data_IF_954555857911
#
_entry.id   IF_954555857911
#
_cell.length_a   1.000
_cell.length_b   1.000
_cell.length_c   1.000
_cell.angle_alpha   90.00
_cell.angle_beta   90.00
_cell.angle_gamma   90.00
#
_symmetry.space_group_name_H-M   'P 1'
#
loop_
_entity.id
_entity.type
_entity.pdbx_description
1 polymer ?
#
# COMPACT_ATOMS: atom_id res chain seq x y z
N UNK A 1 -32.57 -25.69 -7.50
CA UNK A 1 -31.11 -25.44 -7.18
C UNK A 1 -31.09 -26.21 -5.92
N UNK A 2 -29.67 -26.78 -5.76
CA UNK A 2 -29.80 -28.35 -5.43
C UNK A 2 -29.08 -27.79 -4.06
N UNK A 3 -29.57 -28.48 -2.83
CA UNK A 3 -29.21 -28.72 -1.36
C UNK A 3 -27.53 -28.59 -1.18
N UNK A 4 -26.55 -28.75 -2.00
CA UNK A 4 -25.16 -28.69 -1.71
C UNK A 4 -25.31 -27.25 -2.88
N UNK A 5 -25.70 -26.69 -3.65
CA UNK A 5 -25.40 -25.43 -4.24
C UNK A 5 -26.01 -24.80 -3.46
N UNK A 6 -26.88 -25.02 -2.10
CA UNK A 6 -27.69 -23.89 -1.10
C UNK A 6 -26.19 -23.76 -0.24
N UNK A 7 -26.10 -24.95 0.21
CA UNK A 7 -25.00 -25.27 1.31
C UNK A 7 -23.58 -24.75 0.76
N UNK A 8 -23.03 -24.83 -0.36
CA UNK A 8 -21.80 -23.88 -0.91
C UNK A 8 -22.11 -22.13 -0.90
N UNK A 9 -23.44 -21.87 -1.34
CA UNK A 9 -23.46 -20.50 -0.94
C UNK A 9 -23.08 -19.84 0.56
N UNK A 10 -23.84 -20.56 1.28
CA UNK A 10 -24.04 -20.30 2.91
C UNK A 10 -22.37 -20.05 3.30
N UNK A 11 -21.42 -21.59 2.73
CA UNK A 11 -20.33 -21.35 3.36
C UNK A 11 -19.47 -20.33 2.26
N UNK A 12 -19.70 -20.07 1.67
CA UNK A 12 -19.57 -18.41 0.68
C UNK A 12 -19.06 -17.31 1.32
N UNK A 13 -20.55 -17.03 1.89
CA UNK A 13 -21.09 -15.97 2.53
C UNK A 13 -20.04 -15.74 4.24
N UNK A 14 -20.35 -16.57 4.89
CA UNK A 14 -19.80 -16.87 6.20
C UNK A 14 -17.94 -16.95 6.02
N UNK A 15 -17.38 -17.33 4.95
CA UNK A 15 -15.94 -17.42 4.95
C UNK A 15 -16.04 -15.39 4.70
N UNK A 16 -16.46 -14.76 3.75
CA UNK A 16 -16.57 -13.73 2.97
C UNK A 16 -17.01 -12.81 4.61
N UNK A 17 -17.98 -12.82 5.19
CA UNK A 17 -18.26 -12.32 6.25
C UNK A 17 -16.98 -12.47 7.52
N UNK A 18 -16.69 -13.43 7.40
CA UNK A 18 -15.60 -13.49 8.58
C UNK A 18 -14.24 -13.28 8.11
N UNK A 19 -13.59 -13.03 6.98
CA UNK A 19 -12.27 -12.18 6.50
C UNK A 19 -12.69 -10.72 6.31
N UNK A 20 -13.99 -10.17 6.24
CA UNK A 20 -14.34 -8.81 6.06
C UNK A 20 -14.35 -8.14 7.57
N UNK A 21 -14.83 -9.15 9.01
CA UNK A 21 -14.49 -8.20 9.83
C UNK A 21 -13.03 -8.75 10.70
N UNK A 22 -12.38 -9.83 9.97
CA UNK A 22 -10.89 -9.18 10.29
C UNK A 22 -10.58 -8.41 9.66
N UNK A 23 -10.63 -8.07 8.61
CA UNK A 23 -10.08 -6.70 7.89
C UNK A 23 -10.50 -5.34 8.74
N UNK A 24 -11.70 -5.28 9.21
CA UNK A 24 -12.25 -4.12 10.14
C UNK A 24 -11.67 -4.24 10.89
N UNK A 25 -11.29 -5.46 11.82
CA UNK A 25 -10.21 -4.93 12.94
C UNK A 25 -8.98 -4.70 13.19
N UNK A 26 -8.24 -5.26 11.44
CA UNK A 26 -6.84 -4.63 11.23
C UNK A 26 -6.66 -3.17 11.10
N UNK A 27 -8.06 -2.92 10.17
CA UNK A 27 -8.37 -1.47 9.67
C UNK A 27 -8.11 -0.73 11.60
N UNK A 28 -8.81 -1.20 11.88
CA UNK A 28 -8.76 -0.09 13.72
C UNK A 28 -7.53 -0.36 14.28
N UNK A 29 -6.70 -1.69 14.32
CA UNK A 29 -5.35 -1.45 14.85
C UNK A 29 -4.39 -0.68 14.01
N UNK A 30 -4.17 -0.52 13.20
CA UNK A 30 -3.46 0.18 12.18
C UNK A 30 -3.66 1.55 12.16
N UNK A 31 -5.07 2.20 12.15
CA UNK A 31 -5.54 3.34 12.76
C UNK A 31 -4.82 3.55 13.94
N UNK A 32 -4.97 2.75 14.91
CA UNK A 32 -4.73 2.95 16.43
C UNK A 32 -2.72 3.10 16.52
N UNK A 33 -2.23 2.18 15.75
CA UNK A 33 -0.99 2.19 15.64
C UNK A 33 -0.42 3.53 14.64
N UNK A 34 -1.07 4.18 14.17
CA UNK A 34 -0.60 5.42 13.15
C UNK A 34 -0.64 6.21 14.01
N UNK A 35 -1.49 6.14 15.46
CA UNK A 35 -1.34 7.39 16.17
C UNK A 35 -0.18 7.57 17.34
N UNK A 36 0.61 6.53 17.25
CA UNK A 36 1.63 5.93 18.28
C UNK A 36 3.29 6.03 17.50
N UNK A 37 3.40 5.96 16.08
CA UNK A 37 4.34 5.90 15.29
C UNK A 37 5.51 6.87 15.94
N UNK A 38 4.55 8.38 16.60
CA UNK A 38 5.77 9.35 16.31
C UNK A 38 6.48 9.28 17.88
N UNK A 39 6.19 8.23 18.22
CA UNK A 39 6.99 8.05 20.24
C UNK A 39 8.08 6.85 19.65
N UNK A 40 8.18 6.72 18.31
CA UNK A 40 9.32 5.12 17.98
C UNK A 40 10.62 6.05 17.61
N UNK A 41 12.03 5.02 18.17
CA UNK A 41 13.07 5.56 17.94
C UNK A 41 12.78 5.36 16.40
N UNK A 42 14.36 6.42 16.07
CA UNK A 42 14.74 5.98 14.69
C UNK A 42 15.06 4.96 14.21
N UNK A 43 16.06 4.00 14.45
CA UNK A 43 15.99 2.09 14.77
C UNK A 43 14.87 1.44 14.78
N UNK A 44 13.59 1.85 15.03
CA UNK A 44 12.63 1.40 15.14
C UNK A 44 11.61 1.53 14.25
N UNK A 45 11.86 2.58 13.81
CA UNK A 45 10.89 3.57 12.94
C UNK A 45 11.59 2.62 10.91
N UNK A 46 12.73 2.88 11.30
CA UNK A 46 13.97 2.10 10.00
C UNK A 46 12.83 0.21 9.51
N UNK A 47 12.72 -0.13 11.05
CA UNK A 47 13.30 -1.79 10.70
C UNK A 47 11.14 -1.80 10.30
N UNK A 48 10.30 -1.11 11.10
CA UNK A 48 8.68 -1.36 11.17
C UNK A 48 8.82 -0.50 9.36
N UNK A 49 9.80 0.43 9.05
CA UNK A 49 9.44 0.73 7.47
C UNK A 49 9.58 -0.32 6.39
N UNK A 50 10.69 -0.96 6.62
CA UNK A 50 10.77 -2.12 6.10
C UNK A 50 10.16 -3.09 5.96
N UNK A 51 9.41 -3.11 7.16
CA UNK A 51 9.04 -4.72 7.14
C UNK A 51 7.43 -4.00 6.54
N UNK A 52 7.18 -2.64 6.55
CA UNK A 52 5.44 -2.41 5.88
C UNK A 52 5.94 -2.56 4.85
N UNK A 53 6.84 -1.53 4.26
CA UNK A 53 6.84 -1.81 2.28
C UNK A 53 7.21 -3.61 1.79
N UNK A 54 7.74 -4.27 3.08
CA UNK A 54 7.29 -6.01 2.73
C UNK A 54 6.10 -6.18 2.43
N UNK A 55 5.00 -5.91 3.54
CA UNK A 55 3.73 -6.21 3.68
C UNK A 55 2.66 -5.43 2.50
N UNK A 56 3.19 -4.35 2.24
CA UNK A 56 2.39 -3.10 0.98
C UNK A 56 2.64 -4.38 -0.56
N UNK A 57 4.05 -4.62 -0.49
CA UNK A 57 4.30 -5.80 -2.31
C UNK A 57 3.31 -6.74 -1.75
N UNK A 58 3.41 -7.77 -0.65
CA UNK A 58 2.57 -8.89 -0.49
C UNK A 58 1.03 -8.96 -0.81
N UNK A 59 0.42 -7.61 -0.14
CA UNK A 59 -0.75 -6.97 -0.54
C UNK A 59 -1.25 -6.77 -1.42
N UNK A 60 -0.69 -6.00 -2.48
CA UNK A 60 -1.02 -5.55 -3.76
C UNK A 60 -0.58 -6.93 -4.46
N UNK A 61 0.08 -7.88 -4.28
CA UNK A 61 0.52 -9.39 -5.14
C UNK A 61 -1.15 -9.87 -4.71
N UNK A 62 -1.55 -9.98 -3.48
CA UNK A 62 -2.69 -10.34 -3.38
C UNK A 62 -4.41 -9.66 -3.47
N UNK A 63 -4.08 -8.52 -3.62
CA UNK A 63 -4.76 -8.01 -4.83
C UNK A 63 -5.30 -8.09 -5.52
N UNK A 64 -4.32 -8.05 -6.85
CA UNK A 64 -4.09 -8.57 -7.82
C UNK A 64 -5.20 -10.07 -8.39
N UNK A 65 -4.69 -10.79 -7.09
CA UNK A 65 -5.09 -12.56 -7.39
C UNK A 65 -6.21 -12.53 -7.05
N UNK A 66 -6.66 -11.65 -5.92
CA UNK A 66 -8.07 -11.26 -5.82
C UNK A 66 -8.98 -10.76 -6.63
N UNK A 67 -8.56 -9.95 -7.44
CA UNK A 67 -9.65 -9.07 -8.35
C UNK A 67 -9.63 -9.94 -9.38
N UNK A 68 -7.91 -11.15 -10.38
CA UNK A 68 -8.60 -11.59 -11.07
C UNK A 68 -9.49 -12.98 -11.19
N UNK A 69 -9.79 -13.18 -9.83
CA UNK A 69 -10.76 -14.70 -9.13
C UNK A 69 -12.18 -14.07 -9.00
N UNK A 70 -12.51 -13.19 -9.44
CA UNK A 70 -13.91 -12.48 -8.82
C UNK A 70 -13.99 -12.71 -7.40
N UNK A 71 -13.06 -12.81 -6.64
CA UNK A 71 -13.21 -12.99 -5.05
C UNK A 71 -13.80 -11.66 -4.32
N UNK A 72 -13.71 -10.61 -5.05
CA UNK A 72 -14.59 -9.22 -4.63
C UNK A 72 -15.73 -9.42 -5.49
N UNK A 73 -16.56 -10.53 -5.66
CA UNK A 73 -17.76 -9.97 -6.02
C UNK A 73 -18.60 -9.37 -4.95
N UNK A 74 -18.29 -9.27 -3.38
CA UNK A 74 -18.28 -8.30 -2.16
C UNK A 74 -17.84 -7.22 -2.77
N UNK A 75 -18.71 -5.73 -2.94
CA UNK A 75 -18.24 -4.46 -2.75
C UNK A 75 -17.85 -3.83 -1.54
N UNK A 76 -18.46 -4.19 -0.61
CA UNK A 76 -18.01 -3.98 0.98
C UNK A 76 -16.73 -4.63 1.24
N UNK A 77 -16.57 -5.27 1.01
CA UNK A 77 -15.12 -5.89 0.91
C UNK A 77 -13.71 -5.64 0.40
N UNK A 78 -14.21 -5.59 -0.92
CA UNK A 78 -13.46 -4.67 -2.14
C UNK A 78 -12.77 -3.76 -0.97
N UNK A 79 -13.98 -2.28 -0.89
CA UNK A 79 -13.53 -1.29 0.09
C UNK A 79 -13.00 -1.49 0.98
N UNK A 80 -13.21 -2.19 2.16
CA UNK A 80 -12.60 -2.91 3.24
C UNK A 80 -11.20 -2.87 3.08
N UNK A 81 -10.82 -3.59 2.00
CA UNK A 81 -9.49 -4.31 1.38
C UNK A 81 -8.51 -2.93 0.78
N UNK A 82 -9.21 -2.06 0.17
CA UNK A 82 -8.60 -0.95 -0.08
C UNK A 82 -8.05 0.16 0.87
N UNK A 83 -8.96 0.09 1.32
CA UNK A 83 -9.31 0.84 2.65
C UNK A 83 -7.95 0.48 3.55
N UNK A 84 -7.88 -0.94 3.94
CA UNK A 84 -6.67 -1.42 4.75
C UNK A 84 -5.17 -1.10 3.85
N UNK A 85 -5.05 -1.15 2.81
CA UNK A 85 -3.87 -1.08 2.11
C UNK A 85 -3.88 0.54 2.02
N UNK A 86 -4.69 1.43 1.92
CA UNK A 86 -4.63 2.87 2.35
C UNK A 86 -3.89 3.17 3.60
N UNK A 87 -4.22 1.81 4.73
CA UNK A 87 -3.71 2.55 5.90
C UNK A 87 -1.94 2.36 5.98
N UNK A 88 -2.00 1.32 5.13
CA UNK A 88 -0.28 0.56 5.28
C UNK A 88 0.35 1.68 5.11
N UNK A 89 0.07 2.40 3.43
CA UNK A 89 0.34 2.94 2.90
C UNK A 89 0.63 4.65 3.59
N UNK A 90 -0.12 4.85 4.61
CA UNK A 90 -0.02 6.19 5.70
C UNK A 90 1.12 5.90 6.65
N UNK A 91 0.85 4.77 7.02
CA UNK A 91 2.12 4.15 7.97
C UNK A 91 3.32 4.57 7.27
N UNK A 92 3.38 3.68 6.08
CA UNK A 92 4.91 3.93 5.58
C UNK A 92 5.52 5.12 5.34
N UNK A 93 4.15 6.16 4.75
CA UNK A 93 4.61 7.47 4.51
C UNK A 93 5.00 8.33 5.91
N UNK A 94 4.38 7.83 7.36
CA UNK A 94 4.99 8.41 8.08
C UNK A 94 6.30 7.85 8.75
N UNK A 95 6.31 6.90 8.81
CA UNK A 95 7.91 6.17 8.80
C UNK A 95 8.98 6.55 8.25
N UNK A 96 8.96 6.94 6.31
CA UNK A 96 9.51 7.28 5.69
C UNK A 96 9.92 8.77 6.24
N UNK A 97 8.74 9.82 6.28
CA UNK A 97 9.40 10.85 7.01
C UNK A 97 10.27 11.24 7.87
N UNK A 98 10.13 10.38 9.22
CA UNK A 98 10.49 10.29 10.10
C UNK A 98 12.23 9.38 10.14
N UNK A 99 12.56 8.09 9.47
CA UNK A 99 13.52 7.71 9.12
C UNK A 99 14.05 8.96 8.08
N UNK A 100 14.07 9.71 7.36
CA UNK A 100 14.80 10.32 6.34
C UNK A 100 14.81 12.14 7.05
N UNK A 101 14.23 12.62 7.72
CA UNK A 101 13.76 13.89 8.31
C UNK A 101 15.30 14.02 8.97
N UNK A 102 16.11 13.59 9.13
CA UNK A 102 17.87 13.86 9.93
C UNK A 102 18.54 13.15 9.20
N UNK A 103 18.62 13.01 7.80
CA UNK A 103 19.35 12.49 6.56
C UNK A 103 19.70 13.38 6.42
N UNK A 104 21.27 14.13 5.88
CA UNK A 104 21.96 14.96 5.20
C UNK A 104 22.23 15.19 4.30
N UNK A 105 20.59 16.29 3.76
CA UNK A 105 19.94 16.24 2.16
C UNK A 105 22.02 16.99 0.99
N UNK A 106 22.06 15.60 0.31
CA UNK A 106 23.48 16.17 -0.09
C UNK A 106 22.62 16.59 -1.40
N UNK A 107 22.94 18.06 -1.57
CA UNK A 107 22.60 18.51 -2.94
C UNK A 107 23.41 18.20 -4.08
N UNK A 108 22.40 17.64 -4.92
CA UNK A 108 22.98 16.59 -6.38
C UNK A 108 23.95 17.66 -6.94
N UNK A 109 24.74 17.64 -7.68
CA UNK A 109 26.15 18.33 -8.36
C UNK A 109 25.46 19.13 -9.33
N UNK A 110 25.86 20.36 -9.47
CA UNK A 110 25.15 20.73 -10.39
C UNK A 110 25.21 20.48 -11.98
N UNK A 111 26.87 20.05 -12.09
CA UNK A 111 27.00 19.49 -13.43
C UNK A 111 25.78 19.01 -14.05
N UNK A 112 25.52 17.79 -12.91
CA UNK A 112 24.54 16.48 -13.09
C UNK A 112 23.14 17.33 -13.64
N UNK A 113 22.84 18.22 -12.61
CA UNK A 113 21.59 18.79 -12.74
C UNK A 113 21.76 19.65 -14.19
N UNK A 114 22.47 20.46 -14.80
CA UNK A 114 23.01 20.94 -16.11
C UNK A 114 22.11 19.65 -17.07
N UNK A 115 23.73 18.59 -16.72
CA UNK A 115 22.99 17.33 -18.08
C UNK A 115 21.92 16.70 -18.04
N UNK A 116 20.93 16.65 -17.13
CA UNK A 116 19.48 16.23 -17.34
C UNK A 116 18.53 17.25 -17.89
N UNK A 117 19.17 18.68 -17.33
CA UNK A 117 18.45 19.48 -17.95
C UNK A 117 18.56 19.28 -19.23
N UNK A 118 19.59 19.23 -19.96
CA UNK A 118 19.88 19.36 -21.26
C UNK A 118 19.11 18.47 -22.09
N UNK A 119 19.66 16.71 -21.30
CA UNK A 119 18.71 15.57 -22.27
C UNK A 119 17.25 15.84 -21.86
N UNK A 120 16.30 16.32 -21.00
CA UNK A 120 15.28 16.41 -20.93
C UNK A 120 14.93 17.92 -22.40
N UNK A 121 15.31 18.70 -22.62
CA UNK A 121 15.49 19.55 -23.27
C UNK A 121 15.15 19.09 -24.94
N UNK A 122 16.53 18.21 -25.38
CA UNK A 122 16.46 17.17 -26.34
C UNK A 122 15.93 16.57 -26.64
N UNK A 123 14.89 15.92 -25.43
CA UNK A 123 13.71 14.58 -25.91
C UNK A 123 12.54 15.34 -25.83
N UNK A 124 12.38 16.28 -25.42
CA UNK A 124 11.09 17.39 -25.90
C UNK A 124 10.80 17.84 -26.88
N UNK A 125 12.16 18.14 -27.60
CA UNK A 125 12.37 18.35 -29.00
C UNK A 125 11.76 17.56 -29.78
N UNK A 126 11.77 16.14 -29.54
CA UNK A 126 11.69 15.12 -30.20
C UNK A 126 10.66 14.35 -29.88
N UNK A 127 10.16 15.23 -29.25
CA UNK A 127 8.66 14.38 -28.72
C UNK A 127 7.45 15.49 -29.14
N UNK A 128 7.92 16.41 -29.54
CA UNK A 128 7.15 17.49 -29.98
C UNK A 128 7.43 17.89 -31.35
N UNK A 129 8.09 16.71 -32.38
CA UNK A 129 8.20 16.93 -33.49
C UNK A 129 7.80 15.98 -34.38
N UNK A 130 6.51 15.15 -33.90
CA UNK A 130 5.72 14.45 -34.37
C UNK A 130 4.31 15.28 -34.96
#
# INVERSE_FOLDING_TARGET
MSLITRFLQFLKKRVISNFNKDIITFILSMEGAIMHLDALNISESEKILKDTKKIISKFEVLSEKMSSKNFYDNTELKDNFKYMLKCLYKIESKLHKKVYQSVAVIKTDEELKKGVVKMNSSNIHNLLSC
#
